data_IF_619388884431
#
_entry.id   IF_619388884431
#
_cell.length_a   1.000
_cell.length_b   1.000
_cell.length_c   1.000
_cell.angle_alpha   90.00
_cell.angle_beta   90.00
_cell.angle_gamma   90.00
#
_symmetry.space_group_name_H-M   'P 1'
#
loop_
_entity.id
_entity.type
_entity.pdbx_description
1 polymer ?
#
# COMPACT_ATOMS: atom_id res chain seq x y z
N UNK A 1 6.14 1.62 -14.46
CA UNK A 1 5.85 2.68 -14.59
C UNK A 1 4.30 2.03 -14.01
N UNK A 2 3.66 2.52 -12.68
CA UNK A 2 2.68 2.03 -11.74
C UNK A 2 1.81 3.16 -11.09
N UNK A 3 1.90 4.51 -11.79
CA UNK A 3 1.80 5.70 -10.91
C UNK A 3 0.09 6.27 -11.52
N UNK A 4 -0.23 6.03 -12.85
CA UNK A 4 -1.06 6.68 -13.81
C UNK A 4 -2.27 6.68 -14.58
N UNK A 5 -2.63 5.51 -14.16
CA UNK A 5 -3.98 4.77 -14.77
C UNK A 5 -5.47 4.99 -14.37
N UNK A 6 -5.58 6.23 -13.31
CA UNK A 6 -7.00 6.41 -13.18
C UNK A 6 -7.86 7.35 -13.98
N UNK A 7 -8.06 6.11 -14.89
CA UNK A 7 -9.78 6.76 -15.72
C UNK A 7 -10.61 6.39 -15.15
N UNK A 8 -11.34 7.50 -15.01
CA UNK A 8 -12.89 7.71 -14.72
C UNK A 8 -14.09 7.23 -15.64
N UNK A 9 -14.02 5.64 -15.26
CA UNK A 9 -15.10 4.69 -15.34
C UNK A 9 -15.96 4.35 -14.84
N UNK A 10 -17.52 4.36 -14.55
CA UNK A 10 -18.36 4.33 -13.54
C UNK A 10 -18.39 2.60 -13.33
N UNK A 11 -17.85 1.83 -14.13
CA UNK A 11 -17.90 -0.01 -14.38
C UNK A 11 -17.32 -0.51 -13.87
N UNK A 12 -16.00 0.45 -13.16
CA UNK A 12 -14.97 -0.32 -12.70
C UNK A 12 -14.39 -0.92 -11.53
N UNK A 13 -15.90 -0.78 -10.19
CA UNK A 13 -15.67 -1.09 -9.06
C UNK A 13 -14.59 -2.13 -8.19
N UNK A 14 -14.67 -3.08 -9.32
CA UNK A 14 -13.56 -4.29 -8.81
C UNK A 14 -12.22 -4.23 -9.29
N UNK A 15 -12.05 -3.58 -10.33
CA UNK A 15 -10.93 -3.33 -10.88
C UNK A 15 -9.85 -2.24 -9.83
N UNK A 16 -10.80 -0.94 -9.60
CA UNK A 16 -10.82 0.05 -9.11
C UNK A 16 -10.22 -0.57 -7.66
N UNK A 17 -11.35 -1.50 -7.03
CA UNK A 17 -10.25 -1.94 -5.40
C UNK A 17 -9.07 -2.53 -5.21
N UNK A 18 -8.63 -3.87 -6.82
CA UNK A 18 -7.56 -3.88 -6.82
C UNK A 18 -6.49 -2.76 -7.16
N UNK A 19 -6.73 -1.77 -7.79
CA UNK A 19 -5.49 -1.02 -7.70
C UNK A 19 -5.21 0.42 -6.55
N UNK A 20 -6.77 0.30 -5.70
CA UNK A 20 -6.40 1.55 -4.93
C UNK A 20 -5.66 0.99 -3.23
N UNK A 21 -5.47 -0.83 -3.45
CA UNK A 21 -4.50 -1.26 -2.33
C UNK A 21 -3.17 -1.00 -1.91
N UNK A 22 -2.81 -0.72 -3.56
CA UNK A 22 -1.43 -0.32 -3.55
C UNK A 22 -1.23 1.32 -2.99
N UNK A 23 -2.08 1.98 -3.25
CA UNK A 23 -2.04 3.89 -3.42
C UNK A 23 -2.30 4.26 -2.06
N UNK A 24 -1.26 5.35 -1.64
CA UNK A 24 -0.69 5.98 -0.37
C UNK A 24 -2.20 6.34 0.33
N UNK A 25 -2.03 6.17 1.06
CA UNK A 25 -3.57 6.63 2.43
C UNK A 25 -3.65 8.18 2.12
N UNK A 26 -2.33 9.01 1.75
CA UNK A 26 -2.35 10.34 1.77
C UNK A 26 -2.99 10.75 0.38
N UNK A 27 -2.68 9.73 -1.01
CA UNK A 27 -3.34 9.97 -2.05
C UNK A 27 -4.67 9.79 -1.82
N UNK A 28 -5.38 8.71 -1.07
CA UNK A 28 -7.07 8.38 -1.41
C UNK A 28 -7.94 9.62 -0.91
N UNK A 29 -6.80 10.64 -0.32
CA UNK A 29 -8.28 11.79 0.65
C UNK A 29 -8.03 12.40 -0.35
N UNK A 30 -7.61 12.77 -1.53
CA UNK A 30 -7.67 13.46 -2.83
C UNK A 30 -6.83 14.65 -2.54
N UNK A 31 -6.24 15.42 -3.85
CA UNK A 31 -5.91 16.80 -3.31
C UNK A 31 -4.04 16.16 -3.29
N UNK A 32 -3.88 15.56 -2.49
CA UNK A 32 -2.18 15.20 -2.28
C UNK A 32 -1.58 14.79 -4.02
N UNK A 33 -0.48 15.05 -4.20
CA UNK A 33 0.11 14.64 -5.66
C UNK A 33 1.17 13.64 -4.92
N UNK A 34 1.24 12.31 -5.77
CA UNK A 34 2.15 11.14 -6.12
C UNK A 34 3.51 11.75 -5.62
N UNK A 35 4.05 11.39 -4.54
CA UNK A 35 5.51 11.67 -4.19
C UNK A 35 6.31 10.54 -4.23
N UNK A 36 8.00 10.10 -3.71
CA UNK A 36 8.75 9.68 -3.29
C UNK A 36 8.11 8.31 -2.49
N UNK A 37 7.33 9.12 -1.45
CA UNK A 37 6.96 8.05 -0.03
C UNK A 37 5.81 7.65 -0.79
N UNK A 38 4.66 8.33 -1.17
CA UNK A 38 3.72 7.69 -1.84
C UNK A 38 4.23 6.25 -2.65
N UNK A 39 5.54 6.61 -3.78
CA UNK A 39 5.81 5.01 -3.76
C UNK A 39 6.86 4.16 -3.10
N UNK A 40 7.01 4.69 -2.10
CA UNK A 40 7.60 3.39 -1.54
C UNK A 40 6.39 2.85 -0.36
N UNK A 41 5.51 3.53 -0.06
CA UNK A 41 4.01 2.89 0.18
C UNK A 41 3.70 1.67 -0.59
N UNK A 42 3.69 2.18 -2.31
CA UNK A 42 2.98 1.14 -2.72
C UNK A 42 4.24 -0.33 -3.23
N UNK A 43 5.59 0.15 -2.50
CA UNK A 43 6.54 -0.94 -2.81
C UNK A 43 6.26 -1.88 -1.51
N UNK A 44 6.10 -1.49 -0.63
CA UNK A 44 5.93 -1.86 0.78
C UNK A 44 4.66 -2.81 0.29
N UNK A 45 3.51 -2.38 -0.31
CA UNK A 45 2.29 -3.57 -0.57
C UNK A 45 2.86 -4.33 -1.40
N UNK A 46 3.63 -4.33 -2.15
CA UNK A 46 4.30 -5.11 -3.25
C UNK A 46 4.89 -5.76 -2.64
N UNK A 47 5.63 -5.38 -1.73
CA UNK A 47 6.66 -6.69 -0.66
C UNK A 47 5.63 -7.23 0.44
N UNK A 48 4.78 -6.66 0.60
CA UNK A 48 3.21 -7.95 1.16
C UNK A 48 2.97 -8.83 0.58
N UNK A 49 1.94 -8.54 -0.25
CA UNK A 49 1.49 -9.18 -1.14
C UNK A 49 2.62 -10.57 -1.75
N UNK A 50 3.92 -10.29 -2.19
CA UNK A 50 5.16 -11.55 -2.20
C UNK A 50 4.96 -12.13 -0.73
N UNK A 51 5.35 -11.28 0.88
CA UNK A 51 5.17 -12.22 1.45
C UNK A 51 3.67 -13.30 2.59
N UNK A 52 2.63 -12.88 1.73
CA UNK A 52 1.42 -13.55 1.86
C UNK A 52 1.09 -14.50 0.86
N UNK A 53 1.72 -14.38 -0.60
CA UNK A 53 1.81 -15.37 -1.46
C UNK A 53 1.84 -17.00 -1.02
N UNK A 54 0.85 -17.95 -1.14
CA UNK A 54 0.09 -17.54 -2.19
C UNK A 54 -1.14 -17.31 -1.72
N UNK A 55 -1.43 -17.06 -0.70
CA UNK A 55 -2.38 -16.28 0.16
C UNK A 55 -2.87 -14.89 -0.06
N UNK A 56 -4.11 -14.44 -0.48
CA UNK A 56 -4.33 -12.65 -0.66
C UNK A 56 -3.85 -11.72 0.90
N UNK A 57 -3.42 -11.02 -0.01
CA UNK A 57 -3.54 -9.36 0.74
C UNK A 57 -4.63 -9.59 1.58
N UNK A 58 -4.50 -8.35 3.36
CA UNK A 58 -5.87 -8.72 4.11
C UNK A 58 -6.28 -7.67 3.28
N UNK A 59 -8.05 -8.33 3.13
CA UNK A 59 -9.32 -7.21 2.84
C UNK A 59 -8.76 -6.13 3.43
N UNK A 60 -8.32 -5.54 4.46
CA UNK A 60 -8.29 -4.36 5.15
C UNK A 60 -7.73 -2.97 4.09
N UNK A 61 -6.97 -3.67 3.15
CA UNK A 61 -5.91 -3.00 2.01
C UNK A 61 -6.33 -2.20 1.06
N UNK A 62 -7.88 -2.70 0.34
CA UNK A 62 -8.68 -2.26 -0.26
C UNK A 62 -10.08 -1.61 0.54
N UNK A 63 -9.57 -0.63 1.85
CA UNK A 63 -10.74 0.01 2.30
C UNK A 63 -10.10 1.56 2.27
N UNK A 64 -10.97 2.64 1.92
CA UNK A 64 -10.67 3.68 1.36
C UNK A 64 -10.05 5.10 2.81
N UNK A 65 -10.25 4.05 3.81
CA UNK A 65 -9.68 4.80 4.95
C UNK A 65 -8.19 4.87 5.27
N UNK A 66 -8.14 6.18 5.44
CA UNK A 66 -6.99 6.42 6.35
C UNK A 66 -6.34 6.12 7.77
N UNK A 67 -7.35 5.34 8.34
CA UNK A 67 -6.47 5.14 9.61
C UNK A 67 -5.96 3.83 9.78
N UNK A 68 -6.55 2.61 8.47
CA UNK A 68 -5.41 1.87 8.65
C UNK A 68 -3.96 1.77 8.67
N UNK A 69 -3.35 1.42 10.07
CA UNK A 69 -1.88 0.61 9.82
C UNK A 69 -1.92 -0.12 9.03
N UNK A 70 -1.11 0.17 7.82
CA UNK A 70 -0.75 -1.21 7.19
C UNK A 70 0.33 -1.77 7.75
N UNK A 71 1.24 -1.18 8.42
CA UNK A 71 2.60 -1.92 8.82
C UNK A 71 2.30 -2.79 9.66
N UNK A 72 1.08 -2.79 10.69
CA UNK A 72 0.80 -4.13 11.74
C UNK A 72 -0.19 -5.43 10.96
N UNK A 73 0.21 -5.05 9.58
CA UNK A 73 -0.48 -6.03 8.45
C UNK A 73 0.99 -7.11 8.05
N UNK A 74 2.16 -6.68 8.90
CA UNK A 74 3.84 -7.14 8.30
C UNK A 74 3.66 -8.32 9.23
N UNK A 75 3.34 -9.67 8.33
CA UNK A 75 3.69 -11.10 8.51
C UNK A 75 4.49 -11.88 9.74
N UNK A 76 4.05 -12.25 10.52
CA UNK A 76 4.90 -13.21 11.25
C UNK A 76 5.93 -14.33 10.92
N UNK A 77 7.42 -14.49 11.18
CA UNK A 77 7.85 -15.14 11.25
C UNK A 77 9.05 -15.01 9.58
N UNK A 78 8.93 -13.88 8.77
CA UNK A 78 9.65 -13.36 7.80
C UNK A 78 11.04 -13.34 8.64
N UNK A 79 12.23 -13.49 7.72
CA UNK A 79 13.66 -13.70 8.01
C UNK A 79 13.86 -11.94 7.82
N UNK A 80 14.90 -11.89 8.88
CA UNK A 80 15.46 -10.49 9.08
C UNK A 80 16.00 -10.04 7.01
N UNK A 81 16.05 -8.95 6.98
CA UNK A 81 15.46 -7.24 7.68
C UNK A 81 14.27 -7.24 7.57
N UNK A 82 13.37 -8.02 6.61
CA UNK A 82 12.09 -8.06 6.18
C UNK A 82 10.75 -7.52 7.29
N UNK A 83 11.09 -7.60 8.31
CA UNK A 83 9.58 -7.07 9.26
C UNK A 83 9.99 -5.85 9.16
N UNK A 84 11.42 -5.37 9.63
CA UNK A 84 11.45 -3.49 9.81
C UNK A 84 11.40 -2.99 8.85
N UNK A 85 11.88 -3.67 7.49
CA UNK A 85 11.98 -2.76 6.27
C UNK A 85 10.16 -2.67 5.80
N UNK A 86 9.32 -3.80 6.03
CA UNK A 86 8.19 -3.84 5.80
C UNK A 86 7.33 -2.78 6.77
N UNK A 87 7.81 -2.57 7.92
CA UNK A 87 6.97 -1.72 8.64
C UNK A 87 7.44 -0.46 8.21
N UNK A 88 8.93 0.30 8.12
CA UNK A 88 9.13 1.37 7.40
C UNK A 88 8.49 1.50 6.29
N UNK A 89 8.83 0.84 5.10
CA UNK A 89 7.98 1.61 4.09
C UNK A 89 6.64 1.53 4.31
N UNK A 90 5.94 0.97 4.82
CA UNK A 90 4.40 1.04 5.35
C UNK A 90 3.91 2.09 6.39
N UNK A 91 4.63 2.93 7.12
CA UNK A 91 4.55 4.06 7.56
C UNK A 91 3.54 4.94 7.36
N UNK A 92 2.91 5.08 7.91
CA UNK A 92 1.72 6.24 8.19
C UNK A 92 2.17 7.30 8.00
N UNK A 93 2.99 8.05 8.34
CA UNK A 93 3.97 9.28 8.04
C UNK A 93 4.68 9.09 7.07
N UNK A 94 4.44 9.35 5.44
CA UNK A 94 4.63 9.44 4.47
C UNK A 94 6.34 9.86 4.34
N UNK A 95 6.64 10.81 5.87
CA UNK A 95 8.24 11.26 6.18
C UNK A 95 9.27 10.18 6.31
N UNK A 96 8.53 9.27 7.39
CA UNK A 96 8.85 8.03 7.77
C UNK A 96 9.77 6.97 7.00
N UNK A 97 9.04 7.25 5.78
CA UNK A 97 8.99 6.05 5.25
C UNK A 97 10.57 5.53 4.29
N UNK A 98 11.32 5.18 4.77
CA UNK A 98 12.51 4.78 4.25
C UNK A 98 12.78 3.08 4.26
N UNK A 99 13.89 2.71 2.84
CA UNK A 99 14.14 1.53 2.67
C UNK A 99 15.36 0.92 4.05
#
# INVERSE_FOLDING_TARGET
DFGLAVGHDPHRTATNAGTLRYLAPELRRGGARATPASDRFSAGVVLLELAYAPRPLPEALDRLDTELDAASLTPEGLPEPWPQRLRNLLSPDPEARTW
#
